data_IF_514415255784
#
_entry.id   IF_514415255784
#
_cell.length_a   1.000
_cell.length_b   1.000
_cell.length_c   1.000
_cell.angle_alpha   90.00
_cell.angle_beta   90.00
_cell.angle_gamma   90.00
#
_symmetry.space_group_name_H-M   'P 1'
#
loop_
_entity.id
_entity.type
_entity.pdbx_description
1 polymer ?
#
# COMPACT_ATOMS: atom_id res chain seq x y z
N UNK A 1 -11.33 48.84 -35.11
CA UNK A 1 -11.77 48.06 -33.97
C UNK A 1 -11.60 46.69 -33.62
N UNK A 2 -10.71 46.06 -34.62
CA UNK A 2 -10.72 44.58 -34.77
C UNK A 2 -9.52 44.02 -34.29
N UNK A 3 -8.53 44.75 -33.91
CA UNK A 3 -7.01 43.96 -34.31
C UNK A 3 -7.17 43.70 -32.66
N UNK A 4 -7.59 44.12 -31.65
CA UNK A 4 -6.77 43.92 -30.57
C UNK A 4 -7.37 42.25 -29.85
N UNK A 5 -8.75 42.13 -30.05
CA UNK A 5 -9.26 40.61 -29.70
C UNK A 5 -8.63 39.55 -30.54
N UNK A 6 -8.00 39.46 -31.64
CA UNK A 6 -7.32 38.49 -32.11
C UNK A 6 -5.83 38.30 -31.30
N UNK A 7 -4.99 39.79 -31.02
CA UNK A 7 -4.19 39.71 -30.28
C UNK A 7 -4.13 38.71 -28.80
N UNK A 8 -5.27 39.14 -28.39
CA UNK A 8 -5.76 38.84 -26.92
C UNK A 8 -6.30 37.28 -26.53
N UNK A 9 -6.83 36.95 -28.13
CA UNK A 9 -6.96 35.28 -28.05
C UNK A 9 -5.52 34.57 -28.30
N UNK A 10 -4.57 35.19 -29.15
CA UNK A 10 -2.89 34.60 -29.13
C UNK A 10 -2.24 34.34 -28.31
N UNK A 11 -2.32 35.61 -27.00
CA UNK A 11 -1.85 35.26 -25.71
C UNK A 11 -2.33 34.39 -24.85
N UNK A 12 -3.84 34.60 -24.78
CA UNK A 12 -4.70 33.35 -24.50
C UNK A 12 -3.90 32.00 -24.25
N UNK A 13 -4.06 31.71 -26.08
CA UNK A 13 -3.78 30.54 -26.33
C UNK A 13 -2.35 29.91 -26.23
N UNK A 14 -1.09 30.72 -26.40
CA UNK A 14 0.16 30.83 -25.61
C UNK A 14 0.44 30.52 -24.60
N UNK A 15 -0.52 31.30 -23.78
CA UNK A 15 -0.01 30.75 -22.21
C UNK A 15 -0.49 29.66 -21.93
N UNK A 16 -2.21 29.18 -22.68
CA UNK A 16 -2.08 27.62 -22.27
C UNK A 16 -1.56 26.76 -22.75
N UNK A 17 -0.51 27.25 -24.01
CA UNK A 17 0.23 26.47 -24.69
C UNK A 17 1.24 25.91 -23.25
N UNK A 18 2.28 27.39 -22.95
CA UNK A 18 3.01 27.24 -22.36
C UNK A 18 2.81 26.86 -20.76
N UNK A 19 1.56 26.28 -20.01
CA UNK A 19 1.06 25.88 -19.12
C UNK A 19 1.25 24.58 -19.31
N UNK A 20 0.29 23.80 -20.62
CA UNK A 20 0.66 22.34 -20.52
C UNK A 20 2.00 22.21 -20.46
N UNK A 21 2.99 22.87 -21.15
CA UNK A 21 4.40 22.65 -21.31
C UNK A 21 4.76 22.16 -20.23
N UNK A 22 4.67 22.87 -19.06
CA UNK A 22 5.13 22.90 -17.33
C UNK A 22 4.46 22.21 -17.14
N UNK A 23 3.55 21.59 -17.51
CA UNK A 23 2.72 20.24 -16.77
C UNK A 23 2.90 18.91 -17.04
N UNK A 24 3.67 18.89 -17.99
CA UNK A 24 4.63 17.84 -18.40
C UNK A 24 6.17 16.97 -18.42
N UNK A 25 6.91 18.22 -18.06
CA UNK A 25 8.17 17.68 -17.54
C UNK A 25 7.98 15.85 -16.57
N UNK A 26 7.33 15.16 -17.10
CA UNK A 26 7.91 13.80 -16.28
C UNK A 26 9.40 13.85 -16.53
N UNK A 27 9.78 14.04 -15.59
CA UNK A 27 11.57 13.78 -15.29
C UNK A 27 12.51 12.69 -15.79
N UNK A 28 12.80 12.15 -16.79
CA UNK A 28 13.34 10.86 -17.25
C UNK A 28 13.37 9.52 -16.49
N UNK A 29 14.41 10.51 -15.25
CA UNK A 29 14.19 9.76 -13.81
C UNK A 29 13.44 9.36 -12.76
N UNK A 30 12.60 9.84 -13.03
CA UNK A 30 10.89 9.63 -12.41
C UNK A 30 10.37 8.73 -12.87
N UNK A 31 10.11 7.47 -12.12
CA UNK A 31 9.50 6.39 -12.78
C UNK A 31 8.59 5.48 -11.86
N UNK A 32 7.99 4.83 -11.98
CA UNK A 32 6.84 4.11 -11.56
C UNK A 32 7.62 2.47 -11.34
N UNK A 33 7.24 1.97 -10.18
CA UNK A 33 7.57 0.61 -10.13
C UNK A 33 7.50 -0.57 -11.03
N UNK A 34 6.15 -0.39 -11.55
CA UNK A 34 6.21 -1.06 -12.52
C UNK A 34 6.78 -1.36 -14.26
N UNK A 35 7.32 0.19 -14.22
CA UNK A 35 7.90 0.65 -15.86
C UNK A 35 9.42 -0.22 -15.47
N UNK A 36 9.91 -1.10 -14.41
CA UNK A 36 11.03 -1.62 -13.93
C UNK A 36 10.59 -2.93 -14.05
N UNK A 37 11.78 -4.11 -14.38
CA UNK A 37 11.84 -5.67 -14.44
C UNK A 37 12.25 -5.65 -12.88
N UNK A 38 11.32 -5.09 -11.93
CA UNK A 38 11.55 -5.73 -10.42
C UNK A 38 10.98 -6.82 -10.06
N UNK A 39 11.34 -7.44 -9.65
CA UNK A 39 10.87 -9.11 -8.69
C UNK A 39 10.98 -8.91 -7.27
N UNK A 40 9.50 -9.26 -7.07
CA UNK A 40 9.21 -8.84 -5.35
C UNK A 40 9.43 -10.50 -5.28
N UNK A 41 10.04 -10.35 -3.82
CA UNK A 41 10.34 -12.26 -3.02
C UNK A 41 8.88 -12.83 -2.70
N UNK A 42 9.10 -14.12 -2.19
CA UNK A 42 8.09 -14.96 -2.00
C UNK A 42 7.38 -14.13 -0.92
N UNK A 43 5.76 -14.09 -1.08
CA UNK A 43 4.50 -13.10 0.14
C UNK A 43 4.80 -11.68 -0.50
N UNK A 44 5.61 -11.26 -1.68
CA UNK A 44 5.28 -9.85 -1.60
C UNK A 44 4.91 -9.38 -2.80
N UNK A 45 4.15 -8.25 -3.41
CA UNK A 45 3.91 -8.34 -4.42
C UNK A 45 4.53 -6.35 -4.86
N UNK A 46 4.20 -6.33 -6.05
CA UNK A 46 5.06 -5.10 -6.44
C UNK A 46 3.80 -4.08 -6.05
N UNK A 47 4.51 -3.04 -5.81
CA UNK A 47 2.95 -1.98 -5.80
C UNK A 47 3.40 -0.73 -7.02
N UNK A 48 3.16 -1.01 -8.07
CA UNK A 48 2.97 -0.80 -9.40
C UNK A 48 2.85 0.66 -9.56
N UNK A 49 1.97 1.76 -8.97
CA UNK A 49 1.74 2.92 -9.08
C UNK A 49 2.73 3.89 -8.40
N UNK A 50 3.55 3.20 -7.02
CA UNK A 50 4.56 3.68 -6.44
C UNK A 50 5.42 4.50 -7.10
N UNK A 51 6.01 5.57 -7.18
CA UNK A 51 7.18 6.31 -7.76
C UNK A 51 8.40 6.10 -7.33
N UNK A 52 9.17 5.70 -8.01
CA UNK A 52 10.59 5.53 -7.73
C UNK A 52 11.35 5.94 -8.31
N UNK A 53 13.02 5.94 -8.04
CA UNK A 53 14.34 6.63 -8.78
C UNK A 53 14.98 6.24 -9.37
N UNK A 54 15.26 6.48 -10.68
CA UNK A 54 16.19 5.35 -11.71
C UNK A 54 17.87 5.75 -10.89
N UNK A 55 17.95 6.62 -10.86
CA UNK A 55 19.61 6.89 -9.90
C UNK A 55 19.34 8.55 -8.71
N UNK A 56 20.04 7.90 -7.76
CA UNK A 56 19.82 8.82 -6.62
C UNK A 56 19.94 10.16 -7.01
N UNK A 57 19.07 11.24 -6.43
CA UNK A 57 19.73 12.73 -6.72
C UNK A 57 19.27 13.10 -8.14
N UNK A 58 18.72 12.42 -8.88
CA UNK A 58 18.31 12.57 -10.40
C UNK A 58 16.96 13.33 -10.63
N UNK A 59 15.87 12.28 -9.56
CA UNK A 59 14.75 12.74 -9.65
C UNK A 59 14.15 14.32 -8.85
N UNK A 60 12.85 14.09 -9.32
CA UNK A 60 12.11 15.35 -8.81
C UNK A 60 11.86 15.14 -7.33
N UNK A 61 11.97 16.71 -6.77
CA UNK A 61 11.75 16.55 -5.36
C UNK A 61 10.71 15.65 -4.57
N UNK A 62 11.61 15.66 -3.54
CA UNK A 62 10.79 14.30 -2.48
C UNK A 62 11.34 13.39 -2.22
N UNK A 63 11.58 12.82 -3.29
CA UNK A 63 11.59 10.97 -3.55
C UNK A 63 13.06 11.05 -4.17
N UNK A 64 14.12 11.55 -4.44
CA UNK A 64 15.33 11.29 -4.87
C UNK A 64 16.60 10.27 -4.21
N UNK A 65 16.16 9.87 -3.37
CA UNK A 65 16.92 8.54 -2.59
C UNK A 65 16.01 7.15 -2.76
N UNK A 66 14.19 7.24 -3.04
CA UNK A 66 13.43 6.31 -3.62
C UNK A 66 13.97 5.39 -4.69
N UNK A 67 14.85 4.62 -4.86
CA UNK A 67 15.67 4.12 -6.11
C UNK A 67 14.44 2.92 -6.18
N UNK A 68 13.91 2.91 -8.08
CA UNK A 68 13.67 1.84 -8.01
C UNK A 68 14.14 0.09 -7.92
N UNK A 69 14.34 0.04 -6.36
CA UNK A 69 14.47 -1.43 -6.06
C UNK A 69 13.33 -1.98 -5.49
N UNK A 70 13.98 -3.59 -5.33
CA UNK A 70 12.69 -4.21 -4.89
C UNK A 70 12.30 -3.98 -3.29
N UNK A 71 13.45 -3.05 -2.63
CA UNK A 71 13.27 -2.49 -1.52
C UNK A 71 12.08 -1.29 -1.01
N UNK A 72 11.83 -0.50 -1.87
CA UNK A 72 10.96 0.27 -2.50
C UNK A 72 9.70 0.03 -3.24
N UNK A 73 10.15 -0.52 -4.31
CA UNK A 73 8.74 -1.11 -4.77
C UNK A 73 8.12 -2.46 -4.68
N UNK A 74 8.62 -3.15 -3.59
CA UNK A 74 7.92 -4.08 -3.55
C UNK A 74 6.96 -4.08 -1.82
N UNK A 75 5.79 -4.62 -1.64
CA UNK A 75 5.23 -4.31 -0.68
C UNK A 75 5.16 -5.98 -0.01
N UNK A 76 4.47 -6.42 0.85
CA UNK A 76 4.05 -7.37 1.41
C UNK A 76 2.59 -7.80 0.35
N UNK A 77 2.51 -8.94 0.24
CA UNK A 77 1.11 -9.59 -0.32
C UNK A 77 0.16 -9.37 0.61
N UNK A 78 -0.41 -8.17 1.28
CA UNK A 78 -1.00 -7.90 2.61
C UNK A 78 -1.16 -6.36 2.66
N UNK A 79 -2.36 -5.59 2.96
CA UNK A 79 -1.95 -4.22 3.20
C UNK A 79 -2.02 -4.34 4.73
N UNK A 80 -1.57 -3.01 5.03
CA UNK A 80 -1.15 -2.28 6.95
C UNK A 80 -0.89 -3.43 7.79
N UNK A 81 0.15 -3.99 7.77
CA UNK A 81 0.78 -4.61 8.76
C UNK A 81 0.35 -6.40 8.68
N UNK A 82 1.36 -6.58 7.88
CA UNK A 82 2.18 -8.00 8.62
C UNK A 82 0.98 -9.36 8.66
N UNK A 83 -0.39 -9.27 7.91
CA UNK A 83 -1.44 -10.09 8.39
C UNK A 83 -1.48 -11.02 7.29
N UNK A 84 -0.87 -12.09 7.61
CA UNK A 84 -1.31 -13.52 6.30
C UNK A 84 -2.49 -13.75 6.99
N UNK A 85 -3.23 -13.30 6.28
CA UNK A 85 -4.64 -13.60 6.31
C UNK A 85 -4.87 -15.13 6.12
N UNK A 86 -4.36 -15.73 5.47
CA UNK A 86 -4.48 -17.31 5.00
C UNK A 86 -4.58 -18.11 6.55
N UNK A 87 -3.92 -17.62 7.44
CA UNK A 87 -3.98 -18.05 8.97
C UNK A 87 -4.83 -17.21 10.04
N UNK A 88 -5.03 -16.46 9.81
CA UNK A 88 -5.91 -15.38 10.09
C UNK A 88 -7.47 -15.83 10.04
N UNK A 89 -8.13 -16.51 11.07
CA UNK A 89 -9.05 -16.97 11.28
C UNK A 89 -10.34 -16.27 12.31
N UNK A 90 -11.63 -16.63 11.89
CA UNK A 90 -12.14 -15.84 13.10
C UNK A 90 -12.36 -17.28 14.20
N UNK A 91 -12.81 -16.75 15.10
CA UNK A 91 -12.99 -17.67 16.28
C UNK A 91 -14.65 -18.51 16.39
N UNK A 92 -15.47 -18.08 15.64
CA UNK A 92 -16.25 -18.78 15.21
C UNK A 92 -16.22 -20.26 14.00
N UNK A 93 -15.08 -20.05 13.61
CA UNK A 93 -14.70 -21.18 12.46
C UNK A 93 -13.94 -21.86 13.10
N UNK A 94 -13.41 -21.95 14.18
CA UNK A 94 -12.85 -22.66 15.24
C UNK A 94 -13.68 -23.52 16.29
N UNK A 95 -12.90 -24.56 16.65
CA UNK A 95 -13.43 -25.41 17.38
C UNK A 95 -12.77 -25.05 19.14
N UNK A 96 -13.74 -23.84 19.40
CA UNK A 96 -13.15 -23.53 20.80
C UNK A 96 -14.48 -23.17 21.54
N UNK A 97 -13.94 -23.99 22.61
CA UNK A 97 -14.99 -24.00 24.22
C UNK A 97 -14.91 -22.89 24.66
N UNK A 98 -15.46 -22.52 25.56
CA UNK A 98 -15.54 -21.15 26.08
C UNK A 98 -16.56 -21.79 27.97
N UNK A 99 -15.36 -21.35 28.68
CA UNK A 99 -15.52 -21.90 29.95
C UNK A 99 -16.83 -21.10 30.57
N UNK A 100 -17.84 -21.73 31.28
CA UNK A 100 -18.89 -21.10 32.13
C UNK A 100 -18.74 -19.82 32.91
N UNK A 101 -20.03 -18.84 32.14
CA UNK A 101 -19.35 -17.81 32.30
C UNK A 101 -18.98 -16.95 31.06
N UNK A 102 -18.77 -17.86 30.48
CA UNK A 102 -17.81 -16.94 28.91
C UNK A 102 -18.82 -16.89 27.61
N UNK A 103 -18.10 -15.74 26.98
CA UNK A 103 -19.02 -15.88 25.19
C UNK A 103 -18.10 -16.30 24.32
N UNK A 104 -18.47 -16.66 23.18
CA UNK A 104 -17.31 -16.71 22.16
C UNK A 104 -17.56 -15.27 21.27
N UNK A 105 -16.83 -14.78 20.85
CA UNK A 105 -16.33 -13.74 20.22
C UNK A 105 -15.63 -13.96 19.44
N UNK A 106 -17.25 -14.13 18.13
CA UNK A 106 -17.38 -14.92 16.97
C UNK A 106 -17.20 -14.31 16.03
N UNK A 107 -16.72 -12.99 15.87
CA UNK A 107 -16.33 -12.22 14.89
C UNK A 107 -14.84 -11.55 15.09
N UNK A 108 -14.39 -12.18 16.08
CA UNK A 108 -12.70 -11.78 16.77
C UNK A 108 -11.96 -12.83 15.65
N UNK A 109 -10.70 -11.81 14.98
CA UNK A 109 -10.00 -12.51 14.24
C UNK A 109 -8.96 -13.54 15.45
N UNK A 110 -8.03 -14.61 14.98
CA UNK A 110 -7.34 -15.14 15.77
C UNK A 110 -6.62 -15.63 14.40
N UNK A 111 -5.14 -16.02 15.69
CA UNK A 111 -3.87 -17.39 14.13
C UNK A 111 -4.29 -18.44 14.80
N UNK A 112 -3.95 -19.40 13.23
CA UNK A 112 -4.43 -20.42 13.35
C UNK A 112 -2.65 -21.34 14.21
N UNK A 113 -2.17 -20.41 13.73
CA UNK A 113 -0.23 -21.00 14.14
C UNK A 113 0.52 -19.71 14.50
N UNK A 114 0.87 -19.73 16.11
CA UNK A 114 1.58 -18.71 16.11
C UNK A 114 2.58 -17.79 15.14
N UNK A 115 3.31 -19.05 14.62
CA UNK A 115 4.65 -18.47 13.92
C UNK A 115 3.70 -18.48 12.03
N UNK A 116 2.80 -17.96 11.79
CA UNK A 116 2.50 -17.89 10.40
C UNK A 116 1.47 -16.68 10.34
N UNK A 117 0.98 -15.55 11.80
CA UNK A 117 0.31 -15.01 11.48
C UNK A 117 1.29 -13.25 10.96
N UNK A 118 2.61 -13.42 11.52
CA UNK A 118 3.17 -12.17 11.50
C UNK A 118 3.08 -11.39 12.81
N UNK A 119 4.60 -10.37 13.08
CA UNK A 119 4.34 -9.51 13.88
C UNK A 119 3.18 -9.68 15.48
N UNK A 120 2.42 -8.92 15.45
CA UNK A 120 2.05 -8.94 16.51
C UNK A 120 0.86 -10.16 16.44
N UNK A 121 0.66 -10.77 15.92
CA UNK A 121 -0.70 -11.54 15.39
C UNK A 121 -0.16 -12.97 16.07
N UNK A 122 0.89 -13.00 15.85
CA UNK A 122 1.73 -14.17 16.60
C UNK A 122 1.19 -14.78 18.32
N UNK A 123 0.96 -13.31 19.17
CA UNK A 123 0.31 -13.60 20.53
C UNK A 123 -1.39 -13.66 20.38
N UNK A 124 -2.00 -13.91 19.47
CA UNK A 124 -3.51 -13.91 19.24
C UNK A 124 -3.95 -15.26 18.85
N UNK A 125 -3.35 -16.46 19.19
CA UNK A 125 -3.68 -17.66 19.11
C UNK A 125 -5.30 -17.81 18.85
N UNK A 126 -5.86 -18.62 18.14
CA UNK A 126 -7.30 -19.34 17.98
C UNK A 126 -7.34 -20.05 19.36
N UNK A 127 -7.70 -19.42 20.50
CA UNK A 127 -8.02 -19.97 21.56
C UNK A 127 -8.31 -19.69 22.76
N UNK A 128 -9.32 -20.15 23.81
CA UNK A 128 -10.64 -19.72 24.64
C UNK A 128 -10.28 -18.08 25.31
N UNK A 129 -8.73 -17.85 25.44
CA UNK A 129 -8.04 -17.03 25.77
C UNK A 129 -8.59 -15.33 25.21
N UNK A 130 -8.09 -15.70 23.79
CA UNK A 130 -8.46 -15.26 22.95
C UNK A 130 -9.70 -14.59 22.29
N UNK A 131 -10.30 -15.77 22.24
CA UNK A 131 -11.83 -15.62 21.77
C UNK A 131 -12.87 -15.71 22.17
N UNK A 132 -13.00 -15.97 23.84
CA UNK A 132 -13.70 -15.87 24.93
C UNK A 132 -13.80 -14.54 26.01
N UNK A 133 -14.34 -13.72 26.14
CA UNK A 133 -15.08 -13.04 27.08
C UNK A 133 -15.81 -13.30 28.18
N UNK A 134 -15.75 -12.71 29.01
CA UNK A 134 -17.22 -13.11 30.31
C UNK A 134 -17.95 -11.95 29.92
N UNK A 135 -19.70 -12.62 30.21
CA UNK A 135 -20.98 -12.02 30.36
C UNK A 135 -20.78 -11.03 31.02
N UNK A 136 -21.35 -10.02 30.75
CA UNK A 136 -21.23 -8.66 31.71
C UNK A 136 -22.97 -8.85 31.27
#
# INVERSE_FOLDING_TARGET
>A
MFASRKIILLLLVAIMAIAAVNASRDNEYDLRCKDRNISCGNGQELEQNRKCCRYSNSCSNGWSQEKCLASNCCKSKGGDNGDNDDFQLRCKDQDIDCGSGQTLMKNRKCCRYSDKCGGNWSQKKCLASNCCEDKH
#
